data_IF_154366776022
#
_entry.id   IF_154366776022
#
_cell.length_a   1.000
_cell.length_b   1.000
_cell.length_c   1.000
_cell.angle_alpha   90.00
_cell.angle_beta   90.00
_cell.angle_gamma   90.00
#
_symmetry.space_group_name_H-M   'P 1'
#
loop_
_entity.id
_entity.type
_entity.pdbx_description
1 polymer ?
#
# COMPACT_ATOMS: atom_id res chain seq x y z
N UNK A 1 -4.47 14.57 5.21
CA UNK A 1 -3.89 13.60 6.22
C UNK A 1 -2.76 12.85 5.36
N UNK A 2 -1.75 12.81 6.31
CA UNK A 2 -0.49 11.75 6.09
C UNK A 2 -1.01 10.53 5.89
N UNK A 3 -0.88 9.67 4.94
CA UNK A 3 -0.99 8.34 5.01
C UNK A 3 -0.63 6.88 4.67
N UNK A 4 -0.77 5.54 4.88
CA UNK A 4 0.09 4.24 4.57
C UNK A 4 1.21 3.91 4.93
N UNK A 5 2.31 3.86 4.23
CA UNK A 5 3.24 3.28 4.82
C UNK A 5 4.25 4.35 5.79
N UNK A 6 4.17 5.61 5.21
CA UNK A 6 4.94 6.28 6.07
C UNK A 6 4.39 6.46 7.43
N UNK A 7 2.57 6.24 7.60
CA UNK A 7 2.27 6.27 9.05
C UNK A 7 2.87 5.10 9.55
N UNK A 8 2.69 4.19 8.98
CA UNK A 8 2.81 2.62 9.77
C UNK A 8 4.02 2.97 9.89
N UNK A 9 5.11 3.12 9.03
CA UNK A 9 6.64 3.37 8.89
C UNK A 9 6.98 4.64 10.70
N UNK A 10 6.47 4.87 11.05
CA UNK A 10 6.50 6.26 12.34
C UNK A 10 6.23 5.11 13.35
N UNK A 11 5.33 4.60 13.69
CA UNK A 11 5.29 4.00 14.48
C UNK A 11 5.68 2.50 14.70
N UNK A 12 6.58 1.99 13.52
CA UNK A 12 7.58 1.26 13.60
C UNK A 12 9.11 1.55 13.79
N UNK A 13 9.16 2.84 14.12
CA UNK A 13 10.71 3.41 14.19
C UNK A 13 11.58 3.01 13.13
N UNK A 14 10.76 2.48 11.68
CA UNK A 14 11.75 2.76 10.27
C UNK A 14 11.60 3.26 9.47
N UNK A 15 13.10 3.97 9.10
CA UNK A 15 12.79 5.31 8.28
C UNK A 15 12.18 5.13 7.01
N UNK A 16 11.61 6.35 6.75
CA UNK A 16 10.72 6.13 5.35
C UNK A 16 11.00 7.58 5.26
N UNK A 17 10.92 8.01 3.81
CA UNK A 17 11.22 9.07 3.20
C UNK A 17 9.94 9.05 1.57
N UNK A 18 9.06 8.35 1.61
CA UNK A 18 7.91 8.55 0.89
C UNK A 18 6.78 9.10 1.53
N UNK A 19 6.45 10.35 1.70
CA UNK A 19 5.71 10.79 2.26
C UNK A 19 3.78 11.09 1.47
N UNK A 20 2.74 9.89 1.25
CA UNK A 20 2.03 10.47 1.16
C UNK A 20 0.53 11.17 1.94
N UNK A 21 -0.04 12.11 0.81
CA UNK A 21 -0.77 13.28 1.49
C UNK A 21 -2.41 13.36 0.80
N UNK A 22 -3.20 12.69 1.37
CA UNK A 22 -4.47 12.56 0.64
C UNK A 22 -5.29 13.96 1.16
N UNK A 23 -5.77 14.14 0.43
CA UNK A 23 -6.71 15.33 0.35
C UNK A 23 -8.10 15.41 0.12
N UNK A 24 -8.95 15.20 1.24
CA UNK A 24 -11.09 15.60 1.22
C UNK A 24 -10.90 16.61 -0.05
N UNK A 25 -10.84 16.75 -1.10
CA UNK A 25 -11.10 17.54 -2.46
C UNK A 25 -9.57 17.30 -3.68
N UNK A 26 -9.26 18.65 -3.91
CA UNK A 26 -8.11 18.83 -4.68
C UNK A 26 -6.85 18.70 -4.16
N UNK A 27 -5.52 17.38 -4.48
CA UNK A 27 -4.01 17.20 -3.74
C UNK A 27 -3.22 18.51 -4.59
N UNK A 28 -3.67 18.39 -6.06
CA UNK A 28 -2.93 19.51 -7.34
C UNK A 28 -3.19 21.19 -6.70
N UNK A 29 -4.27 21.30 -5.64
CA UNK A 29 -4.49 22.67 -4.97
C UNK A 29 -3.15 22.61 -4.18
N UNK A 30 -3.79 22.45 -3.30
CA UNK A 30 -2.90 22.03 -1.86
C UNK A 30 -1.23 21.75 -2.34
N UNK A 31 -0.55 20.94 -2.80
CA UNK A 31 0.74 20.85 -3.39
C UNK A 31 0.98 22.07 -4.15
N UNK A 32 0.09 23.11 -4.93
CA UNK A 32 0.62 24.23 -5.19
C UNK A 32 0.55 24.93 -4.63
N UNK A 33 0.06 25.12 -3.46
CA UNK A 33 -0.07 26.18 -2.30
C UNK A 33 1.21 25.89 -1.26
N UNK A 34 1.09 24.21 -0.64
CA UNK A 34 2.72 24.06 -0.14
C UNK A 34 3.57 24.89 -0.97
N UNK A 35 3.66 24.42 -2.39
CA UNK A 35 5.15 25.13 -3.15
C UNK A 35 5.00 26.90 -3.08
N UNK A 36 4.14 27.16 -3.32
CA UNK A 36 4.33 28.85 -3.32
C UNK A 36 5.19 29.27 -1.81
N UNK A 37 4.21 28.57 -0.78
CA UNK A 37 4.74 28.97 0.69
C UNK A 37 6.33 28.77 0.70
N UNK A 38 6.61 27.28 0.33
CA UNK A 38 8.01 27.16 -0.01
C UNK A 38 9.22 27.82 -0.97
N UNK A 39 8.67 28.50 -1.79
CA UNK A 39 8.74 29.67 -2.56
C UNK A 39 10.06 28.82 -3.70
N UNK A 40 11.01 29.45 -4.19
CA UNK A 40 12.00 28.72 -4.84
C UNK A 40 12.90 27.12 -4.69
N UNK A 41 13.07 27.16 -3.24
CA UNK A 41 13.79 26.45 -3.18
C UNK A 41 12.56 25.05 -3.15
N UNK A 42 11.47 25.35 -4.10
CA UNK A 42 10.50 23.90 -3.89
C UNK A 42 10.41 23.62 -5.38
N UNK A 43 10.31 22.58 -5.92
CA UNK A 43 10.04 21.75 -6.87
C UNK A 43 8.63 20.97 -6.99
N UNK A 44 7.37 21.65 -8.53
CA UNK A 44 6.20 21.00 -8.10
C UNK A 44 6.10 19.80 -9.35
N UNK A 45 5.98 19.03 -9.31
CA UNK A 45 5.12 18.03 -10.25
C UNK A 45 4.01 17.57 -10.38
N UNK A 46 3.25 17.84 -11.74
CA UNK A 46 1.64 17.82 -11.77
C UNK A 46 1.44 16.32 -12.73
N UNK A 47 0.54 15.39 -12.27
CA UNK A 47 0.31 14.54 -12.80
C UNK A 47 -0.95 14.57 -13.02
N UNK A 48 -1.87 15.10 -13.99
CA UNK A 48 -2.92 15.86 -14.52
C UNK A 48 -3.98 14.77 -14.61
N UNK A 49 -3.56 13.59 -15.40
CA UNK A 49 -4.37 12.25 -15.75
C UNK A 49 -4.32 11.46 -14.43
N UNK A 50 -4.05 11.51 -13.25
CA UNK A 50 -4.03 11.02 -12.03
C UNK A 50 -4.37 11.43 -11.24
N UNK A 51 -4.31 12.86 -11.21
CA UNK A 51 -4.96 13.92 -10.26
C UNK A 51 -4.12 14.11 -9.11
N UNK A 52 -2.83 13.61 -9.20
CA UNK A 52 -1.56 13.83 -8.18
C UNK A 52 -0.87 15.06 -8.24
N UNK A 53 -0.28 15.04 -7.19
CA UNK A 53 0.96 16.04 -7.27
C UNK A 53 2.41 15.73 -6.33
N UNK A 54 3.20 16.22 -6.65
CA UNK A 54 4.47 15.60 -5.70
C UNK A 54 5.03 16.82 -5.50
N UNK A 55 5.60 17.51 -4.46
CA UNK A 55 6.34 18.40 -3.98
C UNK A 55 7.55 17.82 -3.50
N UNK A 56 9.03 18.45 -3.97
CA UNK A 56 10.08 17.94 -3.58
C UNK A 56 10.91 19.44 -3.50
N UNK A 57 11.55 19.25 -1.98
CA UNK A 57 12.07 20.64 -1.38
C UNK A 57 13.14 20.01 -0.45
N UNK A 58 14.06 21.12 0.16
CA UNK A 58 15.23 20.57 1.24
C UNK A 58 15.08 21.24 2.08
N UNK A 59 15.02 20.81 3.42
CA UNK A 59 14.70 21.39 4.71
C UNK A 59 15.93 22.06 5.38
N UNK A 60 15.31 22.88 6.19
CA UNK A 60 16.85 23.66 6.64
C UNK A 60 18.07 23.07 6.95
N UNK A 61 18.14 21.61 7.23
CA UNK A 61 19.23 20.92 7.41
C UNK A 61 20.03 20.30 6.65
N UNK A 62 18.92 20.16 5.39
CA UNK A 62 19.84 19.58 4.08
C UNK A 62 19.00 18.42 3.48
N UNK A 63 18.08 18.04 4.41
CA UNK A 63 17.84 16.95 3.70
C UNK A 63 16.34 17.31 2.91
N UNK A 64 16.48 15.99 1.95
CA UNK A 64 15.36 16.58 0.66
C UNK A 64 14.29 15.38 1.13
N UNK A 65 13.16 16.17 1.02
CA UNK A 65 11.86 15.27 1.04
C UNK A 65 11.38 15.47 -0.02
N UNK A 66 10.29 14.52 0.08
CA UNK A 66 9.32 14.57 -1.27
C UNK A 66 8.17 13.91 -0.73
N UNK A 67 6.74 14.76 -0.94
CA UNK A 67 5.67 14.58 -0.80
C UNK A 67 4.57 14.67 -1.82
N UNK A 68 4.15 13.54 -1.69
CA UNK A 68 3.20 13.58 -3.17
C UNK A 68 1.57 13.86 -2.21
N UNK A 69 0.91 14.20 -3.13
CA UNK A 69 -0.48 14.62 -2.80
C UNK A 69 -1.62 14.07 -3.67
N UNK A 70 -2.39 13.52 -3.22
CA UNK A 70 -3.64 12.57 -4.17
C UNK A 70 -5.04 13.13 -3.38
N UNK A 71 -5.88 13.25 -3.88
CA UNK A 71 -7.64 13.74 -3.81
C UNK A 71 -7.76 12.09 -3.18
N UNK A 72 -8.58 12.28 -1.90
CA UNK A 72 -9.65 11.27 -1.34
C UNK A 72 -10.34 10.64 -2.49
N UNK A 73 -10.63 8.89 -2.97
CA UNK A 73 -11.24 8.70 -3.93
C UNK A 73 -11.97 7.96 -3.59
N UNK A 74 -12.84 7.19 -3.67
CA UNK A 74 -13.61 5.95 -4.02
C UNK A 74 -13.60 5.20 -5.37
N UNK A 75 -13.34 4.17 -5.33
CA UNK A 75 -12.68 2.91 -6.16
C UNK A 75 -14.22 1.68 -6.77
N UNK A 76 -14.30 1.96 -7.34
CA UNK A 76 -15.55 1.01 -7.96
C UNK A 76 -14.85 -0.07 -9.49
N UNK A 77 -14.71 -1.16 -8.51
CA UNK A 77 -14.13 -2.41 -9.79
C UNK A 77 -14.85 -3.10 -10.39
N UNK A 78 -14.72 -3.58 -11.95
CA UNK A 78 -16.12 -4.57 -12.83
C UNK A 78 -14.84 -6.02 -12.65
N UNK A 79 -15.40 -6.80 -12.75
CA UNK A 79 -15.26 -8.30 -12.37
C UNK A 79 -13.77 -8.86 -13.25
N UNK A 80 -14.22 -8.15 -14.55
CA UNK A 80 -13.08 -8.49 -15.86
C UNK A 80 -12.21 -7.40 -15.87
N UNK A 81 -11.79 -6.49 -15.09
CA UNK A 81 -10.64 -5.26 -15.01
C UNK A 81 -9.88 -5.32 -13.52
N UNK A 82 -8.86 -4.75 -13.59
CA UNK A 82 -8.24 -4.58 -12.36
C UNK A 82 -8.82 -3.00 -12.39
N UNK A 83 -9.05 -2.38 -13.13
CA UNK A 83 -8.82 -0.92 -13.43
C UNK A 83 -10.04 -0.44 -12.86
N UNK A 84 -9.97 0.54 -11.55
CA UNK A 84 -11.14 1.04 -11.40
C UNK A 84 -11.79 2.52 -11.63
N UNK A 85 -13.12 2.34 -11.68
CA UNK A 85 -13.78 3.58 -11.88
C UNK A 85 -13.59 4.47 -10.98
N UNK A 86 -13.38 5.49 -10.97
CA UNK A 86 -12.64 6.75 -9.65
C UNK A 86 -13.44 7.50 -9.67
N UNK A 87 -13.96 8.17 -8.56
CA UNK A 87 -14.76 9.32 -8.53
C UNK A 87 -14.06 9.70 -6.90
N UNK A 88 -14.14 11.54 -6.72
CA UNK A 88 -13.67 12.25 -5.69
C UNK A 88 -14.68 11.50 -4.34
N UNK A 89 -13.55 11.32 -3.55
CA UNK A 89 -14.21 10.70 -1.90
C UNK A 89 -14.01 11.32 -0.63
N UNK A 90 -14.60 10.18 0.07
CA UNK A 90 -13.95 10.67 1.34
C UNK A 90 -12.44 10.25 1.97
N UNK A 91 -11.93 10.57 3.25
CA UNK A 91 -11.25 10.14 4.24
C UNK A 91 -11.53 8.20 3.92
N UNK A 92 -12.79 8.35 4.79
CA UNK A 92 -13.44 6.43 4.76
C UNK A 92 -13.30 5.91 3.18
N UNK A 93 -13.05 6.50 2.28
CA UNK A 93 -13.40 6.20 0.96
C UNK A 93 -12.21 5.45 0.67
N UNK A 94 -11.22 6.47 0.86
CA UNK A 94 -9.72 6.04 0.67
C UNK A 94 -8.93 4.99 1.66
N UNK A 95 -9.81 5.09 2.68
CA UNK A 95 -8.76 3.98 3.82
C UNK A 95 -10.00 2.25 3.79
N UNK A 96 -10.90 2.43 3.56
CA UNK A 96 -11.70 1.46 2.71
C UNK A 96 -11.50 0.46 1.26
N UNK A 97 -10.66 1.28 0.55
CA UNK A 97 -10.15 1.09 -0.68
C UNK A 97 -8.54 0.34 -0.40
N UNK A 98 -7.71 0.37 0.66
CA UNK A 98 -6.54 0.06 1.11
C UNK A 98 -6.28 -1.51 1.05
N UNK A 99 -4.89 -1.83 0.95
CA UNK A 99 -4.87 -3.26 0.71
C UNK A 99 -4.76 -3.82 2.11
N UNK A 100 -4.17 -3.44 2.99
CA UNK A 100 -3.89 -3.77 4.16
C UNK A 100 -4.56 -2.53 5.98
N UNK A 101 -4.88 -3.37 6.87
CA UNK A 101 -5.18 -2.48 7.85
C UNK A 101 -4.07 -1.61 8.19
N UNK A 102 -2.81 -2.15 8.47
CA UNK A 102 -1.11 -1.10 8.83
C UNK A 102 -0.99 -0.28 7.81
N UNK A 103 -1.71 0.08 6.89
CA UNK A 103 -1.54 0.87 5.41
C UNK A 103 -2.68 1.63 5.56
N UNK A 104 -3.70 1.16 6.28
CA UNK A 104 -4.87 2.14 5.88
C UNK A 104 -5.01 3.62 7.23
N UNK A 105 -4.05 3.04 8.05
CA UNK A 105 -3.97 4.66 8.81
C UNK A 105 -3.89 5.89 8.34
N UNK A 106 -4.32 6.54 9.02
CA UNK A 106 -3.51 8.38 8.28
C UNK A 106 -3.57 9.31 10.29
N UNK A 107 -2.73 9.87 9.75
CA UNK A 107 -2.74 11.15 10.31
C UNK A 107 -3.30 12.84 10.08
N UNK A 108 -4.03 13.08 10.86
CA UNK A 108 -4.68 14.14 10.57
C UNK A 108 -3.31 15.32 10.43
N UNK A 109 -3.58 16.20 9.52
CA UNK A 109 -2.87 17.99 9.10
C UNK A 109 -3.49 18.85 9.53
N UNK A 110 -5.07 18.99 9.77
CA UNK A 110 -5.98 19.81 10.07
C UNK A 110 -5.25 20.73 11.16
N UNK A 111 -5.18 21.56 11.58
CA UNK A 111 -5.47 22.50 12.41
C UNK A 111 -5.77 22.45 13.79
N UNK A 112 -6.96 21.89 13.68
CA UNK A 112 -8.36 21.71 14.94
C UNK A 112 -7.76 19.88 15.91
N UNK A 113 -7.22 19.10 14.49
CA UNK A 113 -7.07 17.55 14.98
C UNK A 113 -5.64 17.59 14.72
N UNK A 114 -4.76 17.99 14.55
CA UNK A 114 -3.40 18.22 14.02
C UNK A 114 -2.60 16.96 14.76
N UNK A 115 -2.36 15.98 14.27
CA UNK A 115 -1.35 14.67 14.90
C UNK A 115 -2.45 13.83 15.55
N UNK A 116 -3.67 13.80 15.01
CA UNK A 116 -4.41 12.51 15.81
C UNK A 116 -4.34 11.73 14.43
N UNK A 117 -4.21 10.50 15.01
CA UNK A 117 -3.98 9.23 14.18
C UNK A 117 -6.18 9.12 14.07
N UNK A 118 -6.22 8.30 12.43
CA UNK A 118 -7.38 8.06 12.12
C UNK A 118 -7.19 6.55 11.89
N UNK A 119 -7.74 5.40 13.00
CA UNK A 119 -7.88 4.05 12.42
C UNK A 119 -8.85 3.19 12.65
N UNK A 120 -9.83 3.43 11.80
CA UNK A 120 -11.15 2.60 11.67
C UNK A 120 -10.92 1.01 11.77
N UNK A 121 -9.69 0.70 11.58
CA UNK A 121 -9.75 -0.83 11.47
C UNK A 121 -8.63 -1.66 12.13
N UNK A 122 -8.25 -0.51 13.25
CA UNK A 122 -7.52 -1.06 14.46
C UNK A 122 -6.28 -1.93 13.82
N UNK A 123 -5.47 -0.96 12.54
CA UNK A 123 -4.12 -1.09 12.20
C UNK A 123 -2.96 -1.23 13.01
N UNK A 124 -3.50 -0.23 14.24
CA UNK A 124 -2.40 -0.32 15.02
C UNK A 124 -2.33 -1.63 16.04
N UNK A 125 -3.39 -2.30 16.18
CA UNK A 125 -3.25 -3.09 17.12
C UNK A 125 -2.81 -4.76 16.33
N UNK A 126 -2.96 -4.91 15.25
CA UNK A 126 -2.47 -5.34 14.10
C UNK A 126 -1.21 -5.16 14.11
N UNK A 127 -0.63 -4.03 13.58
CA UNK A 127 0.84 -4.11 13.93
C UNK A 127 1.53 -4.39 15.04
N UNK A 128 1.37 -4.15 16.16
CA UNK A 128 1.51 -4.69 17.42
C UNK A 128 1.67 -6.26 17.83
N UNK A 129 0.87 -6.61 17.21
CA UNK A 129 0.46 -8.26 17.35
C UNK A 129 1.09 -8.81 16.20
N UNK A 130 1.86 -8.03 15.28
CA UNK A 130 2.78 -8.50 13.86
C UNK A 130 1.89 -9.27 12.76
N UNK A 131 0.46 -8.97 12.59
CA UNK A 131 -0.58 -9.10 11.55
C UNK A 131 -0.46 -8.04 10.34
N UNK A 132 -0.84 -9.29 9.02
CA UNK A 132 -1.37 -8.35 8.14
C UNK A 132 -3.18 -8.62 7.78
N UNK A 133 -3.58 -7.96 7.72
CA UNK A 133 -4.97 -8.07 7.61
C UNK A 133 -5.40 -7.24 6.59
N UNK A 134 -6.84 -7.38 5.86
CA UNK A 134 -7.52 -6.95 4.88
C UNK A 134 -8.33 -5.74 5.61
N UNK A 135 -8.80 -4.44 5.13
CA UNK A 135 -9.34 -3.68 6.22
C UNK A 135 -10.88 -4.11 6.15
N UNK A 136 -11.14 -4.34 4.90
CA UNK A 136 -12.46 -5.12 4.48
C UNK A 136 -12.25 -6.61 4.43
N UNK A 137 -13.57 -7.25 3.48
CA UNK A 137 -13.86 -8.39 3.30
C UNK A 137 -12.26 -9.10 2.38
N UNK A 138 -11.80 -9.95 2.50
CA UNK A 138 -10.09 -10.63 1.60
C UNK A 138 -10.36 -11.18 0.57
N UNK A 139 -11.73 -11.77 0.36
CA UNK A 139 -12.17 -12.13 -0.98
C UNK A 139 -12.83 -11.39 -2.17
N UNK A 140 -13.37 -9.53 -1.50
CA UNK A 140 -13.30 -8.39 -2.27
C UNK A 140 -11.98 -7.81 -2.46
N UNK A 141 -11.43 -7.72 -1.32
CA UNK A 141 -10.22 -7.24 -1.38
C UNK A 141 -9.18 -7.42 -2.34
N UNK A 142 -9.01 -8.50 -2.69
CA UNK A 142 -8.43 -9.47 -4.00
C UNK A 142 -9.29 -9.68 -4.91
N UNK A 143 -10.11 -9.98 -5.39
CA UNK A 143 -10.77 -9.91 -6.41
C UNK A 143 -10.66 -8.65 -7.18
N UNK A 144 -11.05 -7.98 -6.02
CA UNK A 144 -10.88 -5.99 -6.82
C UNK A 144 -9.18 -5.58 -7.52
N UNK A 145 -8.46 -6.25 -7.17
CA UNK A 145 -6.67 -5.92 -7.43
C UNK A 145 -6.42 -7.36 -6.93
N UNK A 146 -5.45 -8.15 -7.98
CA UNK A 146 -5.66 -9.35 -7.15
C UNK A 146 -3.79 -9.20 -7.01
N UNK A 147 -2.94 -8.00 -7.60
CA UNK A 147 -2.01 -7.74 -7.15
C UNK A 147 -1.47 -7.95 -5.88
N UNK A 148 -2.99 -7.41 -4.95
CA UNK A 148 -2.92 -7.06 -3.47
C UNK A 148 -2.59 -8.66 -2.83
N UNK A 149 -2.52 -10.12 -3.70
CA UNK A 149 -2.23 -11.39 -3.39
C UNK A 149 -0.54 -11.31 -2.92
N UNK A 150 0.09 -10.99 -3.80
CA UNK A 150 1.75 -10.99 -3.88
C UNK A 150 1.80 -9.50 -3.43
N UNK A 151 0.86 -8.53 -2.68
CA UNK A 151 1.77 -7.62 -1.93
C UNK A 151 1.12 -7.91 -0.06
N UNK A 152 0.26 -8.99 0.31
CA UNK A 152 0.02 -9.23 1.41
C UNK A 152 1.46 -10.52 1.88
N UNK A 153 1.78 -11.04 1.22
CA UNK A 153 3.15 -11.88 1.51
C UNK A 153 4.51 -10.98 1.43
N UNK A 154 4.12 -10.09 0.25
CA UNK A 154 5.86 -9.31 0.57
C UNK A 154 5.14 -8.70 1.96
N UNK A 155 4.47 -7.93 2.03
CA UNK A 155 4.38 -7.58 3.39
C UNK A 155 4.59 -8.17 4.69
N UNK A 156 4.21 -9.11 4.93
CA UNK A 156 4.20 -10.30 5.88
C UNK A 156 5.96 -10.73 5.85
N UNK A 157 6.46 -11.25 4.95
CA UNK A 157 8.03 -11.06 4.81
C UNK A 157 8.78 -9.83 5.44
N UNK A 158 8.49 -8.59 4.89
CA UNK A 158 8.75 -7.67 4.62
C UNK A 158 9.05 -6.94 6.12
N UNK A 159 7.79 -6.94 6.83
CA UNK A 159 7.54 -6.67 8.57
C UNK A 159 7.68 -7.24 9.42
N UNK A 160 8.15 -8.66 8.58
CA UNK A 160 8.33 -9.74 9.54
C UNK A 160 6.69 -10.30 10.50
N UNK A 161 5.87 -10.25 9.81
CA UNK A 161 4.50 -10.49 10.34
C UNK A 161 3.72 -11.75 9.52
N UNK A 162 3.12 -11.81 10.42
CA UNK A 162 1.94 -12.82 9.96
C UNK A 162 1.17 -12.90 9.33
N UNK A 163 0.13 -13.49 8.44
CA UNK A 163 -0.91 -13.29 7.79
C UNK A 163 -2.39 -13.70 8.34
N UNK A 164 -2.84 -12.81 8.96
CA UNK A 164 -4.37 -13.59 8.93
C UNK A 164 -4.89 -14.92 8.78
N UNK A 165 -5.83 -15.51 9.41
CA UNK A 165 -5.75 -17.10 8.82
C UNK A 165 -6.90 -16.49 7.55
N UNK A 166 -8.06 -15.95 8.39
CA UNK A 166 -9.25 -15.38 7.08
C UNK A 166 -8.42 -14.74 5.78
N UNK A 167 -7.66 -13.90 5.86
CA UNK A 167 -6.75 -13.22 4.84
C UNK A 167 -5.81 -14.03 4.25
N UNK A 168 -5.21 -14.93 4.45
CA UNK A 168 -4.30 -16.31 4.29
C UNK A 168 -5.31 -17.42 3.49
N UNK A 169 -6.79 -17.58 4.16
CA UNK A 169 -7.66 -18.83 3.40
C UNK A 169 -8.17 -17.95 1.81
N UNK A 170 -8.77 -16.61 2.10
CA UNK A 170 -8.59 -15.58 0.76
C UNK A 170 -7.80 -16.08 -0.46
N UNK A 171 -6.36 -15.65 -0.10
CA UNK A 171 -5.22 -15.79 -1.41
C UNK A 171 -5.26 -17.58 -1.71
N UNK A 172 -5.99 -18.33 -1.30
CA UNK A 172 -6.36 -19.89 -1.83
C UNK A 172 -7.41 -19.90 -2.88
N UNK A 173 -8.79 -18.97 -2.00
CA UNK A 173 -9.57 -18.91 -3.07
C UNK A 173 -9.44 -17.95 -4.10
N UNK A 174 -9.04 -16.91 -4.17
CA UNK A 174 -8.76 -16.10 -4.94
C UNK A 174 -7.49 -16.40 -6.31
N UNK A 175 -6.46 -16.87 -5.91
CA UNK A 175 -4.87 -17.03 -6.13
C UNK A 175 -5.13 -17.24 -8.16
N UNK A 176 -6.08 -18.12 -8.83
CA UNK A 176 -6.27 -17.92 -10.02
C UNK A 176 -6.60 -16.76 -10.67
N UNK A 177 -6.71 -15.57 -10.13
CA UNK A 177 -7.25 -14.61 -10.75
C UNK A 177 -5.68 -13.69 -10.86
N UNK A 178 -4.27 -14.01 -10.28
CA UNK A 178 -3.17 -13.72 -10.68
C UNK A 178 -2.87 -13.93 -12.30
N UNK A 179 -3.36 -14.50 -12.47
CA UNK A 179 -3.19 -14.36 -14.05
C UNK A 179 -3.82 -13.30 -15.12
N UNK A 180 -4.36 -12.58 -14.37
CA UNK A 180 -5.12 -10.89 -15.25
C UNK A 180 -3.56 -9.87 -15.12
N UNK A 181 -3.06 -10.12 -14.19
CA UNK A 181 -1.97 -9.33 -13.87
C UNK A 181 -0.82 -9.77 -14.64
N UNK A 182 -0.04 -8.16 -15.34
CA UNK A 182 1.36 -8.62 -16.42
C UNK A 182 2.39 -9.08 -15.70
N UNK A 183 3.28 -9.48 -16.26
CA UNK A 183 4.59 -10.71 -15.59
C UNK A 183 5.49 -9.38 -15.15
N UNK A 184 5.46 -8.33 -15.23
CA UNK A 184 6.23 -7.16 -15.26
C UNK A 184 5.69 -6.82 -13.40
N UNK A 185 4.42 -6.82 -13.36
CA UNK A 185 3.87 -6.41 -11.98
C UNK A 185 4.52 -7.42 -11.23
N UNK A 186 4.32 -8.88 -11.61
CA UNK A 186 4.24 -9.61 -10.66
C UNK A 186 6.13 -9.99 -10.01
N UNK A 187 6.85 -9.57 -11.66
CA UNK A 187 8.32 -9.64 -11.11
C UNK A 187 8.98 -8.03 -10.43
N UNK A 188 8.02 -7.11 -10.13
CA UNK A 188 8.44 -6.42 -9.36
C UNK A 188 7.92 -6.60 -7.66
N UNK A 189 7.14 -7.06 -7.67
CA UNK A 189 6.44 -8.07 -6.44
C UNK A 189 7.36 -9.09 -5.25
N UNK A 190 7.91 -9.83 -6.85
CA UNK A 190 8.98 -11.12 -6.36
C UNK A 190 10.11 -10.15 -6.00
N UNK A 191 10.05 -9.18 -6.69
CA UNK A 191 11.31 -8.62 -6.24
C UNK A 191 12.03 -7.87 -4.97
N UNK A 192 10.77 -7.49 -4.54
CA UNK A 192 10.85 -6.97 -3.30
C UNK A 192 10.77 -8.01 -2.28
N UNK A 193 10.44 -9.05 -2.44
CA UNK A 193 10.27 -10.33 -1.35
C UNK A 193 11.78 -10.93 -1.62
N UNK A 194 12.47 -11.23 -2.73
CA UNK A 194 13.88 -11.14 -2.37
C UNK A 194 14.79 -10.65 -2.07
N UNK A 195 14.47 -9.10 -2.04
CA UNK A 195 15.60 -8.25 -1.35
C UNK A 195 15.10 -8.30 0.41
N UNK A 196 14.21 -9.03 1.10
CA UNK A 196 13.86 -8.75 2.15
C UNK A 196 14.97 -9.72 3.17
N UNK A 197 14.79 -9.07 4.41
CA UNK A 197 15.92 -9.93 4.88
C UNK A 197 15.85 -11.63 4.92
N UNK A 198 14.44 -12.75 4.81
CA UNK A 198 13.65 -13.59 5.51
C UNK A 198 13.51 -13.68 3.81
N UNK A 199 13.70 -13.81 2.94
CA UNK A 199 13.14 -14.07 1.80
C UNK A 199 12.01 -15.54 1.41
N UNK A 200 12.74 -16.85 2.10
CA UNK A 200 12.40 -17.66 2.24
C UNK A 200 10.98 -18.24 2.86
N UNK A 201 10.50 -16.80 4.22
CA UNK A 201 9.13 -17.57 4.12
C UNK A 201 8.27 -17.07 3.32
N UNK A 202 8.59 -15.80 2.39
CA UNK A 202 7.68 -15.38 1.33
C UNK A 202 7.35 -15.90 0.34
N UNK A 203 8.37 -17.08 0.04
CA UNK A 203 8.38 -18.11 -0.75
C UNK A 203 7.49 -19.24 -0.33
N UNK A 204 7.91 -19.51 1.10
CA UNK A 204 6.60 -20.65 1.86
C UNK A 204 5.48 -20.07 2.19
N UNK A 205 5.26 -19.14 1.95
CA UNK A 205 3.68 -18.66 2.40
C UNK A 205 3.19 -18.58 0.44
N UNK A 206 3.58 -17.92 -0.50
CA UNK A 206 3.40 -18.21 -1.62
C UNK A 206 2.96 -19.99 -2.18
N UNK A 207 3.78 -20.82 -1.74
CA UNK A 207 4.02 -22.28 -1.89
C UNK A 207 1.87 -22.78 -1.00
N UNK A 208 2.75 -22.42 -0.06
CA UNK A 208 1.50 -22.54 0.94
C UNK A 208 -0.08 -22.36 0.36
N UNK A 209 0.18 -20.69 -0.40
CA UNK A 209 -1.48 -21.26 -1.10
C UNK A 209 -1.64 -20.84 -2.54
N UNK A 210 -0.80 -21.77 -3.27
CA UNK A 210 -0.66 -21.81 -4.26
C UNK A 210 -0.22 -21.14 -5.41
N UNK A 211 0.30 -19.42 -4.56
CA UNK A 211 0.37 -18.60 -6.33
C UNK A 211 1.61 -19.32 -6.63
N UNK A 212 2.98 -19.82 -6.09
CA UNK A 212 4.06 -20.18 -6.69
C UNK A 212 3.73 -20.93 -8.13
N UNK A 213 3.06 -21.88 -7.71
CA UNK A 213 2.69 -22.68 -9.01
C UNK A 213 2.47 -22.16 -10.31
N UNK A 214 1.49 -21.01 -9.60
CA UNK A 214 0.91 -19.94 -11.19
C UNK A 214 2.25 -18.99 -11.48
N UNK A 215 3.08 -18.68 -10.60
CA UNK A 215 3.70 -17.16 -11.24
C UNK A 215 5.61 -18.12 -11.41
N UNK A 216 5.69 -19.23 -10.94
CA UNK A 216 6.98 -19.62 -11.08
C UNK A 216 6.86 -21.17 -11.05
N UNK A 217 5.98 -21.71 -11.90
CA UNK A 217 5.91 -23.17 -11.55
C UNK A 217 7.41 -24.24 -11.71
N UNK A 218 8.67 -24.13 -12.48
CA UNK A 218 9.36 -24.43 -12.10
C UNK A 218 10.38 -24.18 -10.85
N UNK A 219 9.49 -23.80 -9.78
CA UNK A 219 10.18 -23.58 -8.37
C UNK A 219 9.60 -24.61 -7.67
N UNK A 220 8.10 -25.30 -8.25
CA UNK A 220 7.29 -25.87 -7.35
C UNK A 220 7.91 -27.55 -7.67
N UNK A 221 8.72 -27.86 -8.79
CA UNK A 221 9.46 -29.12 -8.96
C UNK A 221 10.71 -29.10 -8.72
N UNK A 222 11.54 -28.16 -7.67
CA UNK A 222 12.13 -28.61 -6.90
C UNK A 222 11.66 -29.00 -5.52
N UNK A 223 12.05 -30.43 -5.47
CA UNK A 223 11.80 -31.01 -4.02
C UNK A 223 12.60 -29.62 -3.08
N UNK A 224 11.81 -29.07 -1.88
CA UNK A 224 12.29 -28.39 -1.21
C UNK A 224 12.85 -29.27 -0.21
N UNK A 225 14.32 -29.47 0.24
CA UNK A 225 15.26 -30.88 0.84
C UNK A 225 15.12 -29.20 1.91
N UNK A 226 13.79 -30.63 3.03
CA UNK A 226 14.27 -29.82 4.47
C UNK A 226 15.80 -29.23 4.96
#
# INVERSE_FOLDING_TARGET
YVVGGYVRDIFLERPSHDIDVVVVGSGIKVAKALKERLGKKAYLSVFKNFGTAQVKFRTKTGKEIEVEFVGARKESYQRGSRKPFVEDGTLEDDQNRRDFTVNAMAICLNSERFGELVDPFDGLYDMQDGIIRTPLDPDITFSDDPLRMLRCVRFATQLNFFIDDGTFSALERNKERIKIISGERISEELNKILKTKTPSKGFIDLQRCGLLNLILPELTDLDIVE
#
